data_IF_393643220342
#
_entry.id   IF_393643220342
#
_cell.length_a   1.000
_cell.length_b   1.000
_cell.length_c   1.000
_cell.angle_alpha   90.00
_cell.angle_beta   90.00
_cell.angle_gamma   90.00
#
_symmetry.space_group_name_H-M   'P 1'
#
loop_
_entity.id
_entity.type
_entity.pdbx_description
1 polymer ?
#
# COMPACT_ATOMS: atom_id res chain seq x y z
N UNK A 1 28.54 -1.13 -18.70
CA UNK A 1 28.02 -2.76 -18.76
C UNK A 1 27.05 -2.96 -17.69
N UNK A 2 28.16 -2.94 -16.55
CA UNK A 2 27.25 -3.71 -14.84
C UNK A 2 26.82 -2.25 -14.10
N UNK A 3 27.60 -1.28 -14.54
CA UNK A 3 26.67 -0.50 -13.83
C UNK A 3 25.51 0.30 -14.70
N UNK A 4 25.83 0.18 -16.25
CA UNK A 4 24.32 0.76 -16.91
C UNK A 4 23.35 -0.70 -16.68
N UNK A 5 23.75 -1.77 -16.59
CA UNK A 5 22.52 -3.07 -16.12
C UNK A 5 22.21 -3.15 -15.17
N UNK A 6 22.70 -1.93 -13.94
CA UNK A 6 22.08 -2.12 -12.52
C UNK A 6 21.41 -0.93 -12.63
N UNK A 7 21.32 0.11 -12.98
CA UNK A 7 20.59 1.32 -13.47
C UNK A 7 19.37 1.41 -14.19
N UNK A 8 19.89 0.50 -15.31
CA UNK A 8 18.42 0.03 -15.98
C UNK A 8 17.43 -1.34 -15.14
N UNK A 9 17.57 -1.68 -14.14
CA UNK A 9 16.92 -2.40 -12.89
C UNK A 9 16.21 -1.56 -11.76
N UNK A 10 17.07 -0.82 -11.59
CA UNK A 10 16.43 -0.18 -10.31
C UNK A 10 14.82 0.87 -10.42
N UNK A 11 14.62 0.75 -11.76
CA UNK A 11 12.97 0.93 -11.10
C UNK A 11 12.15 -0.15 -11.22
N UNK A 12 12.87 -1.21 -11.74
CA UNK A 12 11.94 -2.25 -11.48
C UNK A 12 11.89 -2.57 -9.75
N UNK A 13 13.53 -2.44 -9.26
CA UNK A 13 13.44 -2.61 -7.96
C UNK A 13 12.82 -1.68 -6.71
N UNK A 14 12.63 -0.59 -7.18
CA UNK A 14 11.84 0.69 -6.71
C UNK A 14 10.27 0.13 -6.72
N UNK A 15 9.46 0.11 -7.81
CA UNK A 15 8.31 -0.58 -7.77
C UNK A 15 8.02 -2.55 -7.26
N UNK A 16 9.16 -3.10 -7.08
CA UNK A 16 8.64 -4.28 -6.04
C UNK A 16 9.13 -3.53 -4.72
N UNK A 17 10.09 -3.21 -4.22
CA UNK A 17 9.93 -2.60 -2.83
C UNK A 17 8.72 -1.73 -2.44
N UNK A 18 7.88 -0.89 -3.17
CA UNK A 18 6.88 0.07 -3.13
C UNK A 18 6.00 -1.48 -3.24
N UNK A 19 5.90 -2.36 -3.83
CA UNK A 19 4.39 -2.88 -3.83
C UNK A 19 5.31 -4.15 -2.43
N UNK A 20 6.00 -4.54 -2.17
CA UNK A 20 6.13 -5.53 -0.72
C UNK A 20 5.75 -4.53 0.19
N UNK A 21 6.13 -2.83 0.54
CA UNK A 21 6.15 -2.59 1.46
C UNK A 21 4.40 -1.80 1.63
N UNK A 22 3.93 -2.48 0.82
CA UNK A 22 2.37 -1.97 0.87
C UNK A 22 1.89 -3.23 0.76
N UNK A 23 1.79 -4.28 0.35
CA UNK A 23 1.59 -6.21 0.97
C UNK A 23 1.86 -6.17 2.69
N UNK A 24 3.09 -5.88 2.89
CA UNK A 24 3.42 -5.12 4.31
C UNK A 24 2.15 -4.64 5.44
N UNK A 25 1.77 -3.70 4.52
CA UNK A 25 1.14 -2.29 5.81
C UNK A 25 -0.52 -3.26 5.43
N UNK A 26 -0.70 -3.91 4.02
CA UNK A 26 -2.10 -4.52 4.44
C UNK A 26 -2.20 -5.39 4.92
N UNK A 27 -1.22 -6.51 5.31
CA UNK A 27 -1.23 -7.87 5.98
C UNK A 27 -1.00 -7.25 7.32
N UNK A 28 -0.47 -6.30 8.17
CA UNK A 28 -0.62 -5.88 9.16
C UNK A 28 -1.91 -5.32 9.61
N UNK A 29 -2.58 -4.57 8.20
CA UNK A 29 -3.96 -4.03 9.12
C UNK A 29 -5.28 -5.29 8.98
N UNK A 30 -4.74 -5.73 7.93
CA UNK A 30 -5.80 -7.32 8.49
C UNK A 30 -5.76 -7.97 9.60
N UNK A 31 -4.30 -8.50 10.24
CA UNK A 31 -3.90 -9.14 11.39
C UNK A 31 -4.18 -8.54 12.37
N UNK A 32 -4.35 -7.18 12.50
CA UNK A 32 -4.92 -6.49 13.36
C UNK A 32 -6.20 -6.59 13.84
N UNK A 33 -6.60 -6.13 12.21
CA UNK A 33 -8.39 -6.77 12.35
C UNK A 33 -8.81 -7.75 13.29
N UNK A 34 -8.47 -8.97 12.75
CA UNK A 34 -8.50 -10.41 13.06
C UNK A 34 -8.41 -10.70 14.43
N UNK A 35 -7.18 -9.96 15.10
CA UNK A 35 -6.85 -9.97 16.54
C UNK A 35 -7.73 -9.55 17.44
N UNK A 36 -8.01 -8.28 16.88
CA UNK A 36 -9.10 -7.63 17.67
C UNK A 36 -10.95 -7.87 17.61
N UNK A 37 -10.93 -8.64 16.77
CA UNK A 37 -12.67 -9.29 16.03
C UNK A 37 -12.23 -10.57 17.04
N UNK A 38 -11.20 -10.94 17.09
CA UNK A 38 -11.02 -12.12 17.94
C UNK A 38 -11.57 -12.11 19.67
N UNK A 39 -10.41 -11.19 19.85
CA UNK A 39 -10.29 -10.33 21.17
C UNK A 39 -11.68 -9.62 21.50
N UNK A 40 -12.87 -8.98 21.00
CA UNK A 40 -13.59 -8.74 20.93
C UNK A 40 -14.50 -9.66 21.02
N UNK A 41 -14.81 -10.37 20.30
CA UNK A 41 -15.62 -11.72 20.11
C UNK A 41 -15.39 -12.80 21.78
N UNK A 42 -14.58 -13.11 21.83
CA UNK A 42 -14.07 -13.25 23.46
C UNK A 42 -14.66 -12.39 24.35
N UNK A 43 -14.60 -11.10 23.97
CA UNK A 43 -15.15 -10.23 25.73
C UNK A 43 -16.50 -10.13 25.69
N UNK A 44 -16.60 -10.20 24.39
CA UNK A 44 -18.30 -10.16 24.45
C UNK A 44 -19.38 -11.46 24.76
N UNK A 45 -18.56 -12.73 24.48
CA UNK A 45 -19.08 -13.95 24.73
C UNK A 45 -19.81 -13.80 26.45
N UNK A 46 -17.92 -13.45 27.18
CA UNK A 46 -18.09 -13.40 28.28
C UNK A 46 -18.83 -12.54 28.97
N UNK A 47 -18.77 -11.21 27.92
CA UNK A 47 -20.46 -10.13 29.11
C UNK A 47 -21.15 -11.06 29.19
N UNK A 48 -21.88 -11.89 27.78
CA UNK A 48 -23.22 -12.05 28.02
C UNK A 48 -23.48 -13.36 28.74
N UNK A 49 -22.51 -13.69 29.14
CA UNK A 49 -22.59 -15.13 30.37
C UNK A 49 -22.87 -14.08 31.47
N UNK A 50 -22.45 -12.91 32.28
CA UNK A 50 -22.65 -12.63 32.91
C UNK A 50 -24.11 -11.74 32.98
N UNK A 51 -24.69 -11.42 32.27
CA UNK A 51 -26.21 -10.58 32.10
C UNK A 51 -27.35 -11.71 32.09
N UNK A 52 -28.26 -11.05 33.30
CA UNK A 52 -29.23 -12.27 33.40
C UNK A 52 -30.59 -11.40 32.81
N UNK A 53 -30.70 -9.80 32.40
CA UNK A 53 -31.65 -9.54 31.97
C UNK A 53 -31.67 -9.44 29.73
N UNK A 54 -32.45 -10.04 29.58
CA UNK A 54 -32.62 -10.65 28.47
C UNK A 54 -32.37 -8.74 27.38
N UNK A 55 -32.61 -7.60 28.23
CA UNK A 55 -33.01 -6.62 27.24
C UNK A 55 -31.74 -5.89 27.35
N UNK A 56 -30.68 -5.94 28.55
CA UNK A 56 -29.26 -5.99 28.52
C UNK A 56 -28.63 -6.92 27.51
N UNK A 57 -28.90 -8.31 27.45
CA UNK A 57 -28.21 -8.53 26.51
C UNK A 57 -28.04 -7.67 24.84
N UNK A 58 -29.36 -7.75 24.64
CA UNK A 58 -30.05 -7.45 23.34
C UNK A 58 -29.09 -5.82 23.08
N UNK A 59 -29.17 -5.17 24.46
CA UNK A 59 -28.47 -3.85 24.15
C UNK A 59 -26.55 -4.03 24.14
N UNK A 60 -26.22 -5.19 24.59
CA UNK A 60 -24.39 -5.45 24.79
C UNK A 60 -24.41 -6.01 23.17
N UNK A 61 -25.41 -6.66 22.41
CA UNK A 61 -24.93 -7.18 21.16
C UNK A 61 -25.30 -5.89 20.06
N UNK A 62 -26.09 -4.90 20.47
CA UNK A 62 -26.16 -4.23 19.31
C UNK A 62 -24.82 -3.23 19.74
N UNK A 63 -24.43 -2.87 20.84
CA UNK A 63 -23.39 -2.34 21.10
C UNK A 63 -22.30 -2.70 20.21
N UNK A 64 -21.68 -4.23 20.28
CA UNK A 64 -20.78 -4.65 19.98
C UNK A 64 -20.64 -5.08 18.25
N UNK A 65 -22.25 -4.68 17.55
CA UNK A 65 -22.26 -4.49 16.32
C UNK A 65 -21.69 -3.83 15.82
N UNK A 66 -22.49 -2.76 16.24
CA UNK A 66 -21.62 -1.27 16.28
C UNK A 66 -20.58 -1.15 16.09
N UNK A 67 -19.44 -1.68 17.08
CA UNK A 67 -18.31 -1.38 17.35
C UNK A 67 -17.70 -2.14 16.08
N UNK A 68 -17.99 -3.40 15.82
CA UNK A 68 -17.13 -4.19 14.73
C UNK A 68 -17.67 -3.08 13.46
N UNK A 69 -18.52 -2.77 13.36
CA UNK A 69 -18.96 -1.96 11.79
C UNK A 69 -18.24 -1.12 11.86
N UNK A 70 -18.20 -0.09 12.64
CA UNK A 70 -17.05 0.97 12.74
C UNK A 70 -15.87 0.25 12.60
N UNK A 71 -15.27 -0.69 13.24
CA UNK A 71 -13.74 -0.97 12.82
C UNK A 71 -13.87 -1.54 11.57
N UNK A 72 -14.47 -1.95 10.86
CA UNK A 72 -14.31 -2.92 9.65
C UNK A 72 -14.08 -1.52 8.64
N UNK A 73 -15.48 -0.48 8.46
CA UNK A 73 -14.71 0.48 8.26
C UNK A 73 -13.53 1.78 8.04
N UNK A 74 -13.20 1.11 9.40
CA UNK A 74 -11.79 2.45 9.47
C UNK A 74 -10.85 1.52 9.08
N UNK A 75 -10.46 0.12 9.16
CA UNK A 75 -9.96 -0.58 8.24
C UNK A 75 -9.81 -0.90 6.36
N UNK A 76 -11.05 -0.93 6.26
CA UNK A 76 -11.27 -0.38 4.79
C UNK A 76 -10.52 0.70 4.35
N UNK A 77 -11.01 1.98 5.02
CA UNK A 77 -10.25 3.45 4.62
C UNK A 77 -8.78 3.44 4.65
N UNK A 78 -8.61 2.90 5.53
CA UNK A 78 -6.83 2.55 5.68
C UNK A 78 -5.82 1.91 4.55
N UNK A 79 -6.80 0.29 4.06
CA UNK A 79 -6.38 -0.22 3.17
C UNK A 79 -6.06 0.71 2.04
N UNK A 80 -7.81 1.07 1.53
CA UNK A 80 -7.85 2.21 0.43
C UNK A 80 -7.04 3.35 0.33
N UNK A 81 -6.28 3.68 1.19
CA UNK A 81 -5.15 4.92 1.45
C UNK A 81 -4.31 4.62 1.16
N UNK A 82 -3.67 2.93 1.89
CA UNK A 82 -2.65 2.20 1.73
C UNK A 82 -2.15 2.40 0.13
N UNK A 83 -3.19 1.56 -0.28
CA UNK A 83 -3.25 1.50 -2.01
C UNK A 83 -2.90 2.71 -2.71
N UNK A 84 -3.77 3.40 -2.64
CA UNK A 84 -3.68 5.21 -3.23
C UNK A 84 -2.38 5.61 -2.77
N UNK A 85 -1.60 5.77 -1.90
CA UNK A 85 -0.38 6.24 -1.89
C UNK A 85 0.39 5.22 -2.51
N UNK A 86 0.65 4.02 -2.37
CA UNK A 86 1.13 2.64 -3.62
C UNK A 86 1.28 3.69 -5.04
N UNK A 87 0.28 3.64 -5.19
CA UNK A 87 -0.45 4.10 -6.54
C UNK A 87 -0.17 5.33 -6.46
N UNK A 88 -0.04 6.31 -6.13
CA UNK A 88 0.89 7.77 -6.78
C UNK A 88 2.61 7.94 -6.62
N UNK A 89 3.06 6.62 -5.32
CA UNK A 89 4.17 6.40 -5.67
C UNK A 89 4.92 5.94 -6.70
N UNK A 90 4.24 4.85 -7.67
CA UNK A 90 4.49 3.62 -8.54
C UNK A 90 3.91 5.28 -10.02
N UNK A 91 2.89 6.09 -9.86
CA UNK A 91 3.15 7.32 -10.85
C UNK A 91 4.17 7.94 -11.23
N UNK A 92 4.60 8.41 -9.78
CA UNK A 92 5.96 8.91 -9.99
C UNK A 92 7.24 8.63 -10.42
N UNK A 93 7.36 7.45 -9.93
CA UNK A 93 8.60 6.48 -10.29
C UNK A 93 8.37 6.16 -11.71
N UNK A 94 7.29 6.09 -12.41
CA UNK A 94 6.98 5.85 -13.81
C UNK A 94 7.25 7.10 -14.71
N UNK A 95 7.06 8.44 -14.38
CA UNK A 95 6.80 9.69 -15.11
C UNK A 95 8.40 10.02 -14.86
N UNK A 96 9.26 9.98 -13.91
CA UNK A 96 10.64 9.82 -13.90
C UNK A 96 11.44 9.01 -14.32
N UNK A 97 10.62 7.61 -14.57
CA UNK A 97 11.74 6.70 -15.59
C UNK A 97 11.55 7.18 -17.04
N UNK A 98 10.23 7.78 -17.30
CA UNK A 98 9.99 8.08 -18.45
C UNK A 98 11.38 9.18 -18.83
N UNK A 99 11.00 10.16 -18.28
CA UNK A 99 12.03 11.65 -18.73
C UNK A 99 13.32 10.92 -18.32
N UNK A 100 14.14 10.04 -17.55
CA UNK A 100 15.33 9.89 -18.19
C UNK A 100 15.29 8.85 -19.20
N UNK A 101 14.41 8.11 -19.47
CA UNK A 101 14.63 8.01 -20.59
C UNK A 101 14.43 8.82 -22.10
N UNK A 102 13.58 9.48 -22.21
CA UNK A 102 13.84 10.78 -22.81
C UNK A 102 14.75 11.55 -22.63
N UNK A 103 15.39 12.26 -21.72
CA UNK A 103 16.76 12.37 -21.80
C UNK A 103 17.85 11.98 -22.33
N UNK A 104 18.23 10.77 -22.05
CA UNK A 104 19.11 9.70 -22.63
C UNK A 104 18.98 9.57 -24.06
N UNK A 105 17.76 9.81 -24.64
CA UNK A 105 17.50 9.38 -25.65
C UNK A 105 17.90 11.09 -26.91
N UNK A 106 17.53 11.85 -26.00
CA UNK A 106 18.18 13.26 -26.36
C UNK A 106 19.78 13.64 -26.97
N UNK A 107 20.03 13.45 -25.39
CA UNK A 107 21.92 13.47 -24.97
C UNK A 107 22.17 12.34 -26.34
N UNK A 108 21.39 11.49 -26.66
CA UNK A 108 22.08 10.45 -27.94
C UNK A 108 22.17 11.04 -29.09
N UNK A 109 21.21 11.64 -29.15
CA UNK A 109 20.97 12.51 -30.36
C UNK A 109 22.04 13.55 -30.91
N UNK A 110 22.15 14.40 -29.87
CA UNK A 110 23.23 15.70 -29.70
C UNK A 110 24.65 14.79 -29.71
N UNK A 111 24.90 14.13 -28.97
CA UNK A 111 26.36 13.19 -29.31
C UNK A 111 26.54 12.60 -30.65
N UNK A 112 25.81 12.69 -31.35
CA UNK A 112 25.61 11.85 -33.24
C UNK A 112 25.53 13.12 -33.54
N UNK A 113 25.19 14.53 -33.62
CA UNK A 113 25.33 15.62 -33.86
C UNK A 113 26.23 16.23 -33.91
N UNK A 114 27.02 16.20 -32.75
CA UNK A 114 28.52 16.56 -33.05
C UNK A 114 28.99 15.73 -33.32
N UNK A 115 29.37 14.52 -33.32
CA UNK A 115 30.03 13.72 -34.29
C UNK A 115 30.26 13.94 -35.53
N UNK A 116 29.03 14.16 -36.02
CA UNK A 116 29.22 14.19 -37.23
C UNK A 116 29.47 15.93 -37.80
N UNK A 117 29.47 17.05 -37.07
CA UNK A 117 29.71 18.09 -37.01
C UNK A 117 31.67 18.04 -37.05
N UNK A 118 31.84 17.19 -36.13
CA UNK A 118 33.57 17.64 -36.06
C UNK A 118 33.81 16.66 -37.31
N UNK A 119 33.34 15.93 -38.15
CA UNK A 119 33.79 15.04 -38.66
C UNK A 119 34.29 15.58 -40.41
N UNK A 120 33.72 17.31 -40.35
CA UNK A 120 34.26 17.69 -41.34
C UNK A 120 35.31 18.54 -41.32
#
# INVERSE_FOLDING_TARGET
MYEELKNSMQPVMEMAEINKKTAEKLIALQSKYVNEFVSSSMAQMKALTDIKDPKEAMEAQLKYLKEIEAKIADVAQQEVSALSEAKAQLTVLMEKTLKEAADKSYFAEMEKMVKNFTKK
#
